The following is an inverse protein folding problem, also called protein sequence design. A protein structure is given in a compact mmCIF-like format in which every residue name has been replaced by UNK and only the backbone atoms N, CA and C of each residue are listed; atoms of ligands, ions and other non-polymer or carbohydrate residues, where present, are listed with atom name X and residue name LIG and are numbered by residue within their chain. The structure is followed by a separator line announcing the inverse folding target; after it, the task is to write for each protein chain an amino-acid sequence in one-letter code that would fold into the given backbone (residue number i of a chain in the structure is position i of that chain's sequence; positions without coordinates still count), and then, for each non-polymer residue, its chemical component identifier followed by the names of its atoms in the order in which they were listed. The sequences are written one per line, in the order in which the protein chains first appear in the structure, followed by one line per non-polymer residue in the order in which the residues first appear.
data_IF_456469784224
#
_entry.id   IF_456469784224
#
_cell.length_a   1.000
_cell.length_b   1.000
_cell.length_c   1.000
_cell.angle_alpha   90.00
_cell.angle_beta   90.00
_cell.angle_gamma   90.00
#
_symmetry.space_group_name_H-M   'P 1'
#
loop_
_entity.id
_entity.type
_entity.pdbx_description
1 polymer ?
#
# COMPACT_ATOMS: atom_id res chain seq x y z
N UNK A 1 6.82 -14.84 0.83
CA UNK A 1 5.55 -13.67 0.50
C UNK A 1 5.47 -12.78 0.46
N UNK A 2 5.06 -12.22 1.86
CA UNK A 2 5.12 -10.78 2.39
C UNK A 2 6.08 -9.65 1.86
N UNK A 3 7.11 -10.30 2.44
CA UNK A 3 8.51 -9.29 1.97
C UNK A 3 8.83 -9.07 0.90
N UNK A 4 8.52 -10.20 0.06
CA UNK A 4 8.59 -9.91 -1.52
C UNK A 4 7.81 -9.13 -2.08
N UNK A 5 6.72 -9.34 -1.78
CA UNK A 5 5.58 -8.19 -2.22
C UNK A 5 6.27 -6.48 -1.19
N UNK A 6 6.23 -6.63 -0.50
CA UNK A 6 7.09 -5.28 -0.09
C UNK A 6 8.09 -4.80 -1.15
N UNK A 7 9.36 -5.46 -1.53
CA UNK A 7 10.19 -5.33 -2.20
C UNK A 7 9.77 -5.28 -3.66
N UNK A 8 8.40 -5.61 -3.53
CA UNK A 8 8.16 -5.43 -5.53
C UNK A 8 7.12 -3.62 -5.56
N UNK A 9 6.77 -3.92 -4.20
CA UNK A 9 5.92 -2.72 -4.06
C UNK A 9 6.06 -1.78 -2.42
N UNK A 10 7.07 -1.07 -2.70
CA UNK A 10 7.59 -0.51 -1.39
C UNK A 10 6.33 0.36 -0.67
N UNK A 11 5.14 0.41 -0.95
CA UNK A 11 3.96 0.89 -0.23
C UNK A 11 2.98 -0.03 0.30
N UNK A 12 3.56 -1.24 0.49
CA UNK A 12 2.87 -1.53 1.64
C UNK A 12 3.86 -2.68 2.03
N UNK A 13 3.48 -3.43 3.50
CA UNK A 13 4.03 -4.75 4.18
C UNK A 13 4.91 -3.76 4.50
N UNK A 14 5.17 -2.90 5.14
CA UNK A 14 6.24 -1.76 6.03
C UNK A 14 6.76 -2.75 7.40
N UNK A 15 5.91 -3.66 8.00
CA UNK A 15 6.22 -4.41 9.09
C UNK A 15 7.05 -5.59 8.83
N UNK A 16 6.68 -6.35 10.10
CA UNK A 16 6.34 -8.13 9.48
C UNK A 16 5.11 -8.89 10.55
N UNK A 17 4.93 -9.69 9.91
CA UNK A 17 3.49 -10.18 9.91
C UNK A 17 2.81 -10.08 11.55
N UNK A 18 3.59 -10.26 12.58
CA UNK A 18 3.06 -10.43 13.82
C UNK A 18 2.35 -8.98 14.29
N UNK A 19 3.14 -8.10 13.56
CA UNK A 19 2.86 -6.34 13.73
C UNK A 19 1.31 -5.82 12.99
N UNK A 20 0.74 -5.91 13.78
CA UNK A 20 -0.92 -5.36 12.57
C UNK A 20 -0.88 -3.99 12.32
N UNK A 21 0.27 -3.30 12.40
CA UNK A 21 0.93 -1.87 11.85
C UNK A 21 0.13 -1.76 10.04
N UNK A 22 0.03 -2.57 9.44
CA UNK A 22 0.07 -2.44 8.30
C UNK A 22 -1.79 -2.72 8.07
N UNK A 23 -2.09 -3.24 9.15
CA UNK A 23 -3.52 -3.49 9.15
C UNK A 23 -4.37 -1.95 9.88
N UNK A 24 -3.84 -1.62 10.81
CA UNK A 24 -4.24 -0.27 11.04
C UNK A 24 -4.20 0.92 10.41
N UNK A 25 -2.76 1.12 9.54
CA UNK A 25 -2.71 2.21 8.70
C UNK A 25 -3.75 1.54 6.96
N UNK A 26 -3.90 0.74 6.99
CA UNK A 26 -4.20 0.32 5.60
C UNK A 26 -3.35 0.17 4.36
N UNK A 27 -1.94 -0.43 4.99
CA UNK A 27 -1.04 -0.75 3.76
C UNK A 27 -0.56 -2.23 3.85
N UNK A 28 -1.36 -3.06 4.69
CA UNK A 28 -1.41 -4.38 4.79
C UNK A 28 -1.66 -5.30 3.10
N UNK A 29 -1.19 -6.12 2.69
CA UNK A 29 -1.15 -6.41 0.83
C UNK A 29 -1.19 -7.84 0.89
N UNK A 30 -1.79 -8.99 1.24
CA UNK A 30 -1.70 -10.47 1.57
C UNK A 30 -1.30 -11.15 0.03
N UNK A 31 -1.50 -10.24 -1.20
CA UNK A 31 -1.29 -10.91 -2.90
C UNK A 31 -2.60 -10.92 -3.59
N UNK A 32 -3.35 -10.92 -2.71
CA UNK A 32 -5.30 -10.64 -4.06
C UNK A 32 -5.13 -9.88 -4.64
N UNK A 33 -6.14 -10.12 -5.84
CA UNK A 33 -6.74 -8.65 -6.39
C UNK A 33 -7.00 -7.55 -6.00
N UNK A 34 -7.85 -8.03 -4.78
CA UNK A 34 -8.33 -6.81 -4.12
C UNK A 34 -7.67 -6.28 -3.32
N UNK A 35 -6.50 -6.56 -2.82
CA UNK A 35 -5.63 -5.62 -1.70
C UNK A 35 -4.60 -5.19 -3.00
N UNK A 36 -4.59 -5.50 -3.99
CA UNK A 36 -3.56 -4.71 -5.48
C UNK A 36 -4.50 -3.58 -6.08
N UNK A 37 -5.50 -4.18 -6.22
CA UNK A 37 -6.84 -2.76 -6.45
C UNK A 37 -6.83 -1.70 -5.10
N UNK A 38 -6.96 -2.01 -4.25
CA UNK A 38 -6.80 -0.64 -3.33
C UNK A 38 -5.73 -0.15 -2.93
N UNK A 39 -4.49 -0.99 -3.46
CA UNK A 39 -3.18 -0.27 -3.17
C UNK A 39 -3.23 0.90 -4.37
N UNK A 40 -3.41 0.25 -5.30
CA UNK A 40 -3.49 0.71 -6.90
C UNK A 40 -4.21 2.56 -6.56
N UNK A 41 -5.76 2.58 -5.71
CA UNK A 41 -6.45 3.24 -5.41
C UNK A 41 -6.27 4.38 -5.04
N UNK A 42 -5.34 3.60 -3.68
CA UNK A 42 -4.24 4.71 -2.70
C UNK A 42 -3.10 5.70 -3.28
N UNK A 43 -2.71 5.03 -4.71
CA UNK A 43 -1.67 6.13 -5.55
C UNK A 43 -2.20 6.69 -6.40
N UNK A 44 -3.48 6.81 -6.85
CA UNK A 44 -4.17 7.59 -7.84
C UNK A 44 -4.72 8.80 -7.03
N UNK A 45 -4.97 8.19 -5.70
CA UNK A 45 -5.69 9.19 -4.68
C UNK A 45 -4.16 10.24 -4.49
N UNK A 46 -3.55 9.63 -4.10
CA UNK A 46 -2.18 10.80 -3.53
C UNK A 46 -1.48 11.23 -4.84
N UNK A 47 -1.70 10.58 -6.14
CA UNK A 47 -0.92 11.48 -7.14
C UNK A 47 -2.21 12.55 -7.51
N UNK A 48 -3.31 12.06 -7.44
CA UNK A 48 -4.31 13.93 -7.78
C UNK A 48 -4.38 14.94 -7.00
N UNK A 49 -3.96 14.40 -5.47
CA UNK A 49 -4.05 15.30 -4.62
C UNK A 49 -2.31 16.10 -4.44
N UNK A 50 -1.44 15.32 -5.08
CA UNK A 50 -0.01 16.13 -5.29
C UNK A 50 -0.39 16.60 -6.38
N UNK A 51 -1.54 16.68 -7.77
CA UNK A 51 -1.57 17.57 -8.76
C UNK A 51 -2.17 18.72 -8.11
N UNK A 52 -3.36 18.82 -7.25
CA UNK A 52 -4.15 19.87 -6.93
C UNK A 52 -3.26 20.91 -5.95
N UNK A 53 -2.14 20.44 -5.01
CA UNK A 53 -1.22 21.00 -4.13
C UNK A 53 -0.34 21.71 -5.01
N UNK A 54 -0.17 21.53 -6.42
CA UNK A 54 1.12 22.77 -7.02
C UNK A 54 0.52 23.47 -7.98
N UNK A 55 -0.92 23.94 -8.30
CA UNK A 55 -1.63 25.01 -8.49
C UNK A 55 -2.01 25.96 -7.49
#
# INVERSE_FOLDING_TARGET
YFHHLHHRYFECNYGNRPVPIDKLFGTFHDGTPEAHTHMRQRMKARRGARAGAQS
#
